data_IF_084566434574
#
_entry.id   IF_084566434574
#
_cell.length_a   1.000
_cell.length_b   1.000
_cell.length_c   1.000
_cell.angle_alpha   90.00
_cell.angle_beta   90.00
_cell.angle_gamma   90.00
#
_symmetry.space_group_name_H-M   'P 1'
#
loop_
_entity.id
_entity.type
_entity.pdbx_description
1 polymer ?
#
# COMPACT_ATOMS: atom_id res chain seq x y z
N UNK A 1 -12.37 -15.95 16.42
CA UNK A 1 -12.68 -15.32 17.28
C UNK A 1 -13.19 -14.25 16.37
N UNK A 2 -14.49 -14.15 16.18
CA UNK A 2 -15.26 -13.12 15.13
C UNK A 2 -14.58 -11.58 15.72
N UNK A 3 -14.66 -10.53 14.27
CA UNK A 3 -13.90 -9.31 14.65
C UNK A 3 -14.90 -8.37 15.70
N UNK A 4 -16.20 -8.63 15.83
CA UNK A 4 -16.81 -7.92 17.31
C UNK A 4 -16.67 -8.29 18.52
N UNK A 5 -16.49 -9.83 18.73
CA UNK A 5 -15.62 -10.27 20.13
C UNK A 5 -14.31 -9.42 20.14
N UNK A 6 -13.32 -9.57 19.32
CA UNK A 6 -11.83 -9.05 19.26
C UNK A 6 -11.78 -7.66 20.26
N UNK A 7 -13.48 -7.07 19.55
CA UNK A 7 -12.96 -5.15 19.88
C UNK A 7 -13.93 -5.15 20.65
N UNK A 8 -14.59 -6.00 21.56
CA UNK A 8 -14.95 -5.93 22.54
C UNK A 8 -14.21 -6.28 23.88
N UNK A 9 -13.58 -7.26 23.93
CA UNK A 9 -12.06 -7.48 25.14
C UNK A 9 -11.30 -6.72 24.41
N UNK A 10 -10.71 -5.91 23.57
CA UNK A 10 -9.88 -5.28 23.08
C UNK A 10 -10.58 -3.83 24.15
N UNK A 11 -11.95 -3.33 24.01
CA UNK A 11 -12.16 -2.19 25.19
C UNK A 11 -12.00 -2.28 26.46
N UNK A 12 -12.37 -3.89 26.84
CA UNK A 12 -12.22 -3.83 28.26
C UNK A 12 -10.66 -3.86 28.60
N UNK A 13 -10.00 -4.05 27.99
CA UNK A 13 -8.49 -4.38 28.25
C UNK A 13 -8.20 -2.86 28.13
N UNK A 14 -8.24 -2.07 27.32
CA UNK A 14 -7.89 -0.89 27.55
C UNK A 14 -8.56 0.02 28.73
N UNK A 15 -9.65 -0.19 29.26
CA UNK A 15 -10.51 0.67 30.36
C UNK A 15 -9.12 -0.05 31.72
N UNK A 16 -9.02 -1.20 31.68
CA UNK A 16 -8.03 -1.79 32.79
C UNK A 16 -6.67 -1.46 32.48
N UNK A 17 -6.28 -0.95 31.58
CA UNK A 17 -4.51 -1.01 31.86
C UNK A 17 -3.95 0.45 32.24
N UNK A 18 -2.53 0.03 32.23
CA UNK A 18 -1.91 1.46 32.81
C UNK A 18 -1.69 2.64 31.82
N UNK A 19 -1.15 3.53 32.26
CA UNK A 19 -0.95 4.43 30.74
C UNK A 19 0.16 3.97 30.33
N UNK A 20 1.36 3.40 30.67
CA UNK A 20 2.30 2.85 29.81
C UNK A 20 1.94 2.15 28.92
N UNK A 21 0.88 0.76 28.84
CA UNK A 21 0.27 0.10 27.77
C UNK A 21 -0.53 1.04 26.88
N UNK A 22 -1.43 1.77 27.99
CA UNK A 22 -2.29 2.63 26.84
C UNK A 22 -1.21 3.72 25.74
N UNK A 23 -0.13 4.23 26.10
CA UNK A 23 0.61 5.16 25.52
C UNK A 23 1.29 4.13 24.51
N UNK A 24 1.95 3.29 24.46
CA UNK A 24 1.83 1.94 23.67
C UNK A 24 1.17 1.48 22.41
N UNK A 25 -0.38 1.60 22.86
CA UNK A 25 -1.16 0.76 22.17
C UNK A 25 -1.76 2.11 21.27
N UNK A 26 -1.59 3.24 21.96
CA UNK A 26 -1.83 4.70 21.34
C UNK A 26 -0.78 4.92 19.90
N UNK A 27 0.48 4.82 20.23
CA UNK A 27 1.40 4.93 19.16
C UNK A 27 1.36 3.93 18.19
N UNK A 28 1.25 2.27 18.44
CA UNK A 28 0.62 1.98 17.41
C UNK A 28 -0.21 1.92 16.39
N UNK A 29 -1.59 2.01 16.97
CA UNK A 29 -2.76 2.34 16.38
C UNK A 29 -2.51 3.66 15.29
N UNK A 30 -1.75 4.43 15.96
CA UNK A 30 -1.35 5.68 15.03
C UNK A 30 -0.89 5.58 14.06
N UNK A 31 0.43 5.19 14.12
CA UNK A 31 0.87 4.24 12.94
C UNK A 31 0.69 3.04 12.00
N UNK A 32 -0.55 2.37 12.40
CA UNK A 32 -1.30 1.84 11.14
C UNK A 32 -2.31 2.77 10.69
N UNK A 33 -2.84 4.03 11.35
CA UNK A 33 -3.58 4.88 10.86
C UNK A 33 -2.89 5.94 10.03
N UNK A 34 -1.75 5.88 10.05
CA UNK A 34 -0.96 6.66 9.50
C UNK A 34 -1.21 6.05 7.72
N UNK A 35 -1.35 7.25 6.78
CA UNK A 35 -1.62 6.70 5.26
C UNK A 35 -0.18 6.33 5.01
N UNK A 36 0.82 5.98 4.85
CA UNK A 36 1.94 5.64 3.62
C UNK A 36 2.43 6.95 2.97
N UNK A 37 2.59 7.91 3.34
CA UNK A 37 3.15 8.59 2.65
C UNK A 37 4.33 8.75 2.34
N UNK A 38 5.44 7.76 2.58
CA UNK A 38 6.44 7.33 2.19
C UNK A 38 6.85 7.06 1.00
N UNK A 39 6.04 6.92 0.12
CA UNK A 39 6.02 6.18 -1.26
C UNK A 39 6.37 8.17 -2.16
N UNK A 40 7.37 8.67 -2.32
CA UNK A 40 7.13 9.94 -3.05
C UNK A 40 6.25 9.12 -4.64
N UNK A 41 4.89 9.92 -4.79
CA UNK A 41 4.34 9.63 -5.99
C UNK A 41 2.66 9.68 -5.80
N UNK A 42 1.92 9.99 -6.48
CA UNK A 42 0.68 10.01 -6.48
C UNK A 42 0.24 8.67 -6.22
N UNK A 43 -0.68 8.18 -5.05
CA UNK A 43 -1.38 6.61 -5.95
C UNK A 43 -1.90 6.73 -6.75
N UNK A 44 -1.46 5.61 -7.30
CA UNK A 44 -2.45 5.05 -8.20
C UNK A 44 -4.23 4.64 -8.05
N UNK A 45 -4.83 5.37 -8.44
CA UNK A 45 -6.30 4.97 -8.66
C UNK A 45 -6.53 3.25 -9.26
N UNK A 46 -7.48 3.23 -8.80
CA UNK A 46 -8.05 1.45 -9.26
C UNK A 46 -8.43 2.26 -11.18
N UNK A 47 -9.00 2.68 -11.72
CA UNK A 47 -9.13 3.15 -12.73
C UNK A 47 -7.88 3.59 -13.80
N UNK A 48 -7.31 4.20 -13.00
CA UNK A 48 -5.80 4.21 -13.63
C UNK A 48 -4.54 3.01 -13.65
N UNK A 49 -4.99 1.96 -12.37
CA UNK A 49 -4.38 0.72 -12.50
C UNK A 49 -5.23 -0.20 -13.73
N UNK A 50 -6.53 0.04 -14.35
CA UNK A 50 -7.36 -0.94 -14.91
C UNK A 50 -6.50 -0.20 -16.74
N UNK A 51 -6.38 0.86 -16.86
CA UNK A 51 -5.96 1.58 -17.57
C UNK A 51 -4.88 1.06 -18.23
N UNK A 52 -3.82 0.93 -17.60
CA UNK A 52 -2.52 0.40 -17.52
C UNK A 52 -2.15 -1.45 -18.03
N UNK A 53 -3.00 -1.86 -17.35
CA UNK A 53 -3.12 -3.37 -17.41
C UNK A 53 -4.07 -3.62 -19.13
N UNK A 54 -4.58 -2.77 -19.91
CA UNK A 54 -5.42 -2.81 -21.03
C UNK A 54 -4.61 -2.39 -21.68
N UNK A 55 -3.53 -1.17 -21.28
CA UNK A 55 -2.92 -0.97 -22.23
C UNK A 55 -1.32 -1.70 -22.70
N UNK A 56 -1.02 -2.37 -21.14
CA UNK A 56 0.17 -3.27 -21.40
C UNK A 56 -0.56 -4.43 -22.27
N UNK A 57 -2.03 -4.96 -22.40
CA UNK A 57 -2.33 -6.35 -22.78
C UNK A 57 -2.33 -6.13 -24.21
N UNK A 58 -2.68 -4.26 -24.82
CA UNK A 58 -2.95 -4.16 -26.42
C UNK A 58 -1.37 -4.18 -27.02
N UNK A 59 -0.30 -3.27 -25.89
CA UNK A 59 1.05 -3.57 -26.20
C UNK A 59 1.75 -5.20 -26.58
N UNK A 60 1.42 -6.12 -25.78
CA UNK A 60 1.50 -7.23 -26.19
C UNK A 60 1.49 -7.94 -27.24
N UNK A 61 0.11 -7.80 -27.41
CA UNK A 61 -0.84 -7.98 -28.74
C UNK A 61 -0.18 -7.65 -30.15
N UNK A 62 0.04 -6.24 -29.95
CA UNK A 62 0.86 -5.72 -30.69
C UNK A 62 1.95 -6.07 -31.08
N UNK A 63 2.87 -6.66 -30.66
CA UNK A 63 4.16 -7.47 -30.87
C UNK A 63 5.30 -6.30 -29.90
N UNK A 64 5.10 -4.88 -29.27
CA UNK A 64 5.78 -4.09 -29.16
C UNK A 64 6.33 -4.65 -27.66
N UNK A 65 7.44 -5.69 -28.01
CA UNK A 65 7.99 -5.67 -26.61
C UNK A 65 9.61 -4.88 -26.89
N UNK A 66 9.79 -4.09 -25.55
CA UNK A 66 10.96 -3.44 -25.65
C UNK A 66 12.07 -4.44 -25.60
N UNK A 67 13.26 -4.50 -26.44
CA UNK A 67 14.47 -5.75 -26.20
C UNK A 67 15.05 -4.93 -25.60
N UNK A 68 16.09 -5.73 -24.85
CA UNK A 68 16.79 -5.48 -24.02
C UNK A 68 17.82 -4.45 -24.34
N UNK A 69 18.26 -4.61 -25.56
CA UNK A 69 19.30 -3.42 -26.23
C UNK A 69 18.30 -1.69 -26.31
N UNK A 70 17.05 -1.98 -26.12
CA UNK A 70 16.03 -0.69 -26.07
C UNK A 70 16.16 0.09 -25.13
N UNK A 71 16.20 -1.13 -23.97
CA UNK A 71 16.33 -0.84 -22.28
C UNK A 71 17.76 -0.13 -22.01
N UNK A 72 18.36 -0.58 -22.91
CA UNK A 72 19.77 -0.06 -22.25
C UNK A 72 20.60 1.00 -22.67
N UNK A 73 19.20 1.52 -23.68
CA UNK A 73 19.80 3.26 -24.65
C UNK A 73 18.76 3.98 -23.76
N UNK A 74 17.83 3.70 -22.80
CA UNK A 74 16.80 4.75 -22.70
C UNK A 74 17.45 5.17 -21.17
N UNK A 75 18.47 3.55 -20.17
CA UNK A 75 18.99 3.42 -19.11
C UNK A 75 20.41 4.78 -18.98
N UNK A 76 20.96 4.81 -20.52
CA UNK A 76 22.09 5.73 -20.57
C UNK A 76 21.71 7.24 -20.74
N UNK A 77 20.30 7.52 -20.90
CA UNK A 77 19.65 8.90 -21.03
C UNK A 77 19.35 9.46 -19.92
N UNK A 78 19.42 8.79 -18.67
CA UNK A 78 18.79 8.84 -17.06
C UNK A 78 20.41 9.48 -16.81
#
# INVERSE_FOLDING_TARGET
>A
MDVPTIKEELFQLIEESDERLLNMLYALAKEYIREDFTLEGKPMTEEELGARVFAAKKSLQSGRFTSQEALEKEVKKW
#
